data_IF_645506328070
#
_entry.id   IF_645506328070
#
_cell.length_a   1.000
_cell.length_b   1.000
_cell.length_c   1.000
_cell.angle_alpha   90.00
_cell.angle_beta   90.00
_cell.angle_gamma   90.00
#
_symmetry.space_group_name_H-M   'P 1'
#
loop_
_entity.id
_entity.type
_entity.pdbx_description
1 polymer ?
2 non-polymer ?
3 non-polymer ?
4 non-polymer ?
5 water ?
#
# COMPACT_ATOMS: atom_id res chain seq x y z
N UNK A 5 25.16 -8.45 18.73
CA UNK A 5 24.36 -7.74 17.68
C UNK A 5 23.28 -8.67 17.11
N UNK A 6 22.55 -8.17 16.11
CA UNK A 6 21.43 -8.91 15.57
C UNK A 6 21.37 -8.75 14.09
N UNK A 7 20.98 -9.82 13.41
CA UNK A 7 21.04 -9.86 11.96
C UNK A 7 19.62 -9.93 11.45
N UNK A 8 19.27 -8.94 10.65
CA UNK A 8 17.95 -8.88 10.08
C UNK A 8 18.09 -9.25 8.62
N UNK A 9 17.28 -10.21 8.20
CA UNK A 9 17.12 -10.53 6.80
C UNK A 9 15.91 -9.81 6.19
N UNK A 10 16.18 -9.03 5.15
CA UNK A 10 15.13 -8.34 4.40
C UNK A 10 14.91 -9.02 3.02
N UNK A 11 13.69 -9.41 2.76
CA UNK A 11 13.35 -9.88 1.43
C UNK A 11 13.00 -8.66 0.61
N UNK A 12 13.95 -8.22 -0.18
CA UNK A 12 13.91 -6.94 -0.81
C UNK A 12 13.19 -6.95 -2.16
N UNK A 13 12.15 -6.14 -2.26
CA UNK A 13 11.31 -6.11 -3.44
C UNK A 13 10.48 -4.82 -3.29
N UNK A 14 9.36 -4.71 -4.00
CA UNK A 14 8.67 -3.42 -4.20
C UNK A 14 7.69 -3.13 -3.08
N UNK A 15 7.32 -1.86 -2.96
CA UNK A 15 6.23 -1.43 -2.08
C UNK A 15 6.64 -1.23 -0.63
N UNK A 16 5.69 -0.79 0.21
CA UNK A 16 5.95 -0.71 1.63
C UNK A 16 6.82 0.45 2.01
N UNK A 17 7.49 0.36 3.17
CA UNK A 17 8.42 1.39 3.59
C UNK A 17 9.44 1.57 2.45
N UNK A 18 9.56 2.77 1.89
CA UNK A 18 10.40 2.95 0.73
C UNK A 18 11.89 2.83 1.03
N UNK A 19 12.64 2.38 0.03
CA UNK A 19 14.06 2.10 0.22
C UNK A 19 14.81 3.28 0.78
N UNK A 20 14.46 4.49 0.37
CA UNK A 20 15.21 5.67 0.81
C UNK A 20 15.19 5.81 2.30
N UNK A 21 14.25 5.18 3.01
CA UNK A 21 14.30 5.13 4.51
C UNK A 21 14.65 3.73 5.02
N UNK A 22 14.17 2.68 4.35
CA UNK A 22 14.16 1.38 5.04
C UNK A 22 15.56 0.89 5.36
N UNK A 23 16.45 0.98 4.40
CA UNK A 23 17.76 0.33 4.53
C UNK A 23 18.61 1.10 5.57
N UNK A 24 18.60 2.41 5.49
CA UNK A 24 19.30 3.23 6.44
C UNK A 24 18.75 3.07 7.86
N UNK A 25 17.42 3.06 7.99
CA UNK A 25 16.80 2.82 9.28
C UNK A 25 17.22 1.47 9.83
N UNK A 26 17.16 0.42 9.03
CA UNK A 26 17.51 -0.93 9.56
C UNK A 26 19.00 -1.04 9.90
N UNK A 27 19.82 -0.51 9.04
CA UNK A 27 21.27 -0.67 9.14
C UNK A 27 21.81 0.15 10.29
N UNK A 28 21.09 1.21 10.62
CA UNK A 28 21.43 1.97 11.82
C UNK A 28 21.54 1.14 13.06
N UNK A 29 20.68 0.12 13.19
CA UNK A 29 20.62 -0.64 14.41
C UNK A 29 20.93 -2.10 14.23
N UNK A 30 20.87 -2.59 13.00
CA UNK A 30 21.02 -4.00 12.82
C UNK A 30 22.01 -4.32 11.74
N UNK A 31 22.55 -5.53 11.82
CA UNK A 31 23.29 -6.06 10.66
C UNK A 31 22.28 -6.53 9.67
N UNK A 32 22.22 -5.83 8.54
CA UNK A 32 21.19 -6.08 7.53
C UNK A 32 21.73 -6.95 6.39
N UNK A 33 20.97 -7.98 6.08
CA UNK A 33 21.24 -8.87 5.00
C UNK A 33 20.03 -8.85 4.02
N UNK A 34 20.30 -8.75 2.71
CA UNK A 34 19.23 -8.68 1.71
C UNK A 34 19.15 -9.89 0.81
N UNK A 35 17.95 -10.45 0.69
CA UNK A 35 17.64 -11.42 -0.33
C UNK A 35 16.77 -10.77 -1.38
N UNK A 36 17.14 -10.97 -2.67
CA UNK A 36 16.42 -10.36 -3.80
C UNK A 36 15.91 -11.50 -4.70
N UNK A 37 14.68 -11.96 -4.44
CA UNK A 37 14.12 -13.03 -5.24
C UNK A 37 13.79 -12.59 -6.68
N UNK A 38 13.60 -11.29 -6.92
CA UNK A 38 13.21 -10.76 -8.25
C UNK A 38 14.05 -9.58 -8.64
N UNK A 39 15.28 -9.84 -9.08
CA UNK A 39 16.23 -8.81 -9.46
C UNK A 39 15.69 -7.80 -10.46
N UNK A 40 14.82 -8.23 -11.39
CA UNK A 40 14.10 -7.31 -12.28
C UNK A 40 13.17 -6.35 -11.54
N UNK A 41 12.76 -6.66 -10.32
CA UNK A 41 11.87 -5.77 -9.55
C UNK A 41 12.62 -4.60 -8.93
N UNK A 42 13.93 -4.51 -9.15
CA UNK A 42 14.79 -3.62 -8.38
C UNK A 42 15.25 -2.47 -9.28
N UNK A 43 14.78 -1.27 -8.99
CA UNK A 43 15.30 -0.08 -9.63
C UNK A 43 16.75 0.16 -9.27
N UNK A 44 17.40 0.97 -10.10
CA UNK A 44 18.82 1.36 -9.92
C UNK A 44 19.02 2.03 -8.57
N UNK A 45 18.18 2.99 -8.23
CA UNK A 45 18.34 3.66 -6.94
C UNK A 45 18.08 2.66 -5.79
N UNK A 46 17.21 1.69 -6.02
CA UNK A 46 16.98 0.67 -4.99
C UNK A 46 18.18 -0.25 -4.73
N UNK A 47 18.77 -0.72 -5.82
CA UNK A 47 19.94 -1.59 -5.78
C UNK A 47 21.03 -0.88 -5.07
N UNK A 48 21.27 0.36 -5.43
CA UNK A 48 22.30 1.14 -4.77
C UNK A 48 22.04 1.27 -3.24
N UNK A 49 20.81 1.29 -2.78
CA UNK A 49 20.56 1.45 -1.30
C UNK A 49 20.73 0.13 -0.54
N UNK A 50 20.31 -0.94 -1.21
CA UNK A 50 20.63 -2.33 -0.84
C UNK A 50 22.10 -2.54 -0.66
N UNK A 51 22.89 -2.20 -1.66
CA UNK A 51 24.30 -2.55 -1.58
C UNK A 51 24.91 -1.64 -0.52
N UNK A 52 24.50 -0.40 -0.48
CA UNK A 52 25.11 0.53 0.48
C UNK A 52 24.94 0.10 1.96
N UNK A 53 23.77 -0.42 2.33
CA UNK A 53 23.47 -0.63 3.76
C UNK A 53 23.44 -2.08 4.19
N UNK A 54 23.58 -3.02 3.25
CA UNK A 54 23.57 -4.43 3.61
C UNK A 54 24.98 -4.94 3.81
N UNK A 55 25.20 -5.71 4.87
CA UNK A 55 26.50 -6.38 5.01
C UNK A 55 26.60 -7.60 4.11
N UNK A 56 25.48 -8.07 3.59
CA UNK A 56 25.47 -9.16 2.62
C UNK A 56 24.20 -9.16 1.78
N UNK A 57 24.35 -9.56 0.51
CA UNK A 57 23.29 -9.48 -0.48
C UNK A 57 23.31 -10.77 -1.27
N UNK A 58 22.17 -11.43 -1.44
CA UNK A 58 22.04 -12.56 -2.36
C UNK A 58 20.88 -12.29 -3.30
N UNK A 59 21.13 -12.48 -4.60
CA UNK A 59 20.11 -12.46 -5.63
C UNK A 59 19.78 -13.87 -6.13
N UNK A 60 18.54 -14.14 -6.48
CA UNK A 60 18.18 -15.42 -7.06
C UNK A 60 18.84 -15.49 -8.43
N UNK A 61 19.88 -16.31 -8.54
CA UNK A 61 20.70 -16.33 -9.75
C UNK A 61 20.01 -16.88 -11.03
N UNK A 62 18.92 -17.64 -10.86
CA UNK A 62 18.22 -18.23 -12.02
C UNK A 62 17.77 -17.14 -12.98
N UNK A 63 17.62 -15.91 -12.51
CA UNK A 63 17.12 -14.84 -13.38
C UNK A 63 18.11 -14.39 -14.49
N UNK A 64 19.41 -14.57 -14.26
CA UNK A 64 20.41 -14.01 -15.17
C UNK A 64 20.78 -15.03 -16.27
N UNK A 65 20.53 -14.66 -17.51
CA UNK A 65 20.75 -15.58 -18.66
C UNK A 65 21.71 -14.96 -19.67
N UNK A 66 21.68 -13.63 -19.79
CA UNK A 66 22.72 -12.87 -20.44
C UNK A 66 23.18 -11.71 -19.56
N UNK A 67 24.20 -11.00 -20.04
CA UNK A 67 24.72 -9.80 -19.43
C UNK A 67 23.67 -8.70 -19.24
N UNK A 68 22.68 -8.61 -20.13
CA UNK A 68 21.69 -7.52 -20.12
C UNK A 68 20.65 -7.65 -19.01
N UNK A 69 20.42 -8.88 -18.54
CA UNK A 69 19.67 -9.12 -17.32
C UNK A 69 20.32 -8.48 -16.08
N UNK A 70 21.54 -7.98 -16.21
CA UNK A 70 22.21 -7.30 -15.09
C UNK A 70 21.85 -5.83 -15.09
N UNK A 71 21.07 -5.37 -16.07
CA UNK A 71 20.63 -3.98 -16.08
C UNK A 71 19.47 -3.70 -15.06
N UNK A 72 19.62 -2.60 -14.31
CA UNK A 72 18.58 -2.08 -13.39
C UNK A 72 17.74 -0.99 -14.05
N UNK A 73 16.45 -1.23 -14.27
CA UNK A 73 15.60 -0.13 -14.79
C UNK A 73 15.59 1.10 -13.84
N UNK A 74 15.27 2.27 -14.39
CA UNK A 74 15.09 3.46 -13.55
C UNK A 74 13.83 3.39 -12.69
N UNK A 75 12.73 2.90 -13.27
CA UNK A 75 11.46 2.83 -12.57
C UNK A 75 10.67 1.55 -12.91
N UNK A 76 9.93 1.00 -11.95
CA UNK A 76 9.09 -0.20 -12.18
C UNK A 76 7.69 -0.05 -11.58
N UNK A 77 6.72 0.26 -12.45
CA UNK A 77 5.28 0.25 -12.10
C UNK A 77 4.88 -1.05 -11.38
N UNK A 78 5.22 -2.17 -12.01
CA UNK A 78 4.92 -3.51 -11.48
C UNK A 78 5.86 -4.50 -12.16
N UNK A 79 6.23 -5.56 -11.43
CA UNK A 79 7.07 -6.60 -11.98
C UNK A 79 6.30 -7.40 -13.03
N UNK A 80 6.14 -6.83 -14.22
CA UNK A 80 5.46 -7.49 -15.33
C UNK A 80 6.38 -8.57 -15.90
N UNK A 81 6.66 -9.60 -15.11
CA UNK A 81 7.62 -10.62 -15.51
C UNK A 81 7.42 -11.92 -14.71
N UNK A 82 7.30 -13.02 -15.45
CA UNK A 82 6.98 -14.32 -14.87
C UNK A 82 7.97 -14.75 -13.80
N UNK A 83 7.44 -15.06 -12.62
CA UNK A 83 8.19 -15.69 -11.54
C UNK A 83 7.53 -17.05 -11.28
N UNK A 84 8.07 -18.08 -11.92
CA UNK A 84 7.35 -19.34 -12.16
C UNK A 84 7.58 -20.36 -11.06
N UNK A 85 7.74 -19.88 -9.83
CA UNK A 85 8.29 -20.70 -8.77
C UNK A 85 7.26 -20.87 -7.66
N UNK A 86 6.88 -22.13 -7.37
CA UNK A 86 5.86 -22.42 -6.36
C UNK A 86 6.24 -21.95 -4.95
N UNK A 87 5.26 -21.81 -4.07
CA UNK A 87 5.48 -21.21 -2.75
C UNK A 87 6.51 -22.03 -1.98
N UNK A 88 6.34 -23.34 -1.93
CA UNK A 88 7.25 -24.17 -1.16
C UNK A 88 8.70 -23.84 -1.51
N UNK A 89 8.96 -23.55 -2.79
CA UNK A 89 10.31 -23.21 -3.27
C UNK A 89 10.81 -21.90 -2.68
N UNK A 90 9.96 -20.86 -2.75
CA UNK A 90 10.27 -19.56 -2.12
C UNK A 90 10.64 -19.75 -0.68
N UNK A 91 9.83 -20.50 0.05
CA UNK A 91 10.06 -20.75 1.47
C UNK A 91 11.45 -21.34 1.72
N UNK A 92 11.71 -22.44 1.03
CA UNK A 92 13.02 -23.03 0.98
C UNK A 92 14.13 -22.01 0.67
N UNK A 93 13.96 -21.18 -0.35
CA UNK A 93 15.00 -20.19 -0.63
C UNK A 93 15.22 -19.29 0.62
N UNK A 94 14.14 -18.86 1.24
CA UNK A 94 14.24 -17.88 2.37
C UNK A 94 14.93 -18.50 3.57
N UNK A 95 14.57 -19.75 3.85
CA UNK A 95 15.09 -20.53 4.96
C UNK A 95 16.60 -20.69 4.76
N UNK A 96 16.95 -21.11 3.55
CA UNK A 96 18.35 -21.29 3.16
C UNK A 96 19.17 -20.01 3.37
N UNK A 97 18.70 -18.89 2.85
CA UNK A 97 19.37 -17.61 3.10
C UNK A 97 19.46 -17.28 4.60
N UNK A 98 18.39 -17.53 5.33
CA UNK A 98 18.37 -17.14 6.76
C UNK A 98 19.41 -17.97 7.52
N UNK A 99 19.53 -19.23 7.15
CA UNK A 99 20.55 -20.10 7.78
C UNK A 99 21.97 -19.77 7.38
N UNK A 100 22.17 -19.49 6.10
CA UNK A 100 23.47 -19.06 5.60
C UNK A 100 24.02 -17.89 6.36
N UNK A 101 23.15 -17.00 6.87
CA UNK A 101 23.61 -15.77 7.58
C UNK A 101 23.20 -15.67 9.03
N UNK A 102 22.69 -16.76 9.58
CA UNK A 102 22.15 -16.78 10.92
C UNK A 102 21.27 -15.59 11.26
N UNK A 103 20.24 -15.36 10.46
CA UNK A 103 19.26 -14.31 10.68
C UNK A 103 18.53 -14.49 11.97
N UNK A 104 18.39 -13.42 12.74
CA UNK A 104 17.58 -13.44 13.95
C UNK A 104 16.15 -13.02 13.67
N UNK A 105 15.91 -12.53 12.46
CA UNK A 105 14.63 -12.01 12.06
C UNK A 105 14.54 -11.92 10.55
N UNK A 106 13.31 -12.01 10.04
CA UNK A 106 12.98 -11.77 8.67
C UNK A 106 11.84 -10.76 8.51
N UNK A 107 12.04 -9.76 7.64
CA UNK A 107 10.96 -8.86 7.23
C UNK A 107 10.93 -8.68 5.70
N UNK A 108 9.85 -8.08 5.23
CA UNK A 108 9.71 -7.70 3.86
C UNK A 108 8.70 -6.54 3.85
N UNK A 109 8.93 -5.61 2.94
CA UNK A 109 8.00 -4.58 2.55
C UNK A 109 7.09 -4.98 1.38
N UNK A 110 7.26 -6.17 0.83
CA UNK A 110 6.45 -6.58 -0.35
C UNK A 110 5.41 -7.68 -0.05
N UNK A 111 4.15 -7.36 -0.30
CA UNK A 111 3.03 -8.26 -0.01
C UNK A 111 3.23 -9.66 -0.56
N UNK A 112 3.71 -9.76 -1.80
CA UNK A 112 3.84 -11.06 -2.43
C UNK A 112 4.63 -12.06 -1.59
N UNK A 113 5.51 -11.59 -0.71
CA UNK A 113 6.36 -12.53 0.03
C UNK A 113 5.96 -12.77 1.46
N UNK A 114 4.77 -12.26 1.85
CA UNK A 114 4.32 -12.29 3.24
C UNK A 114 4.02 -13.72 3.68
N UNK A 115 3.18 -14.41 2.92
CA UNK A 115 2.89 -15.83 3.20
C UNK A 115 4.16 -16.67 3.35
N UNK A 116 4.98 -16.70 2.29
CA UNK A 116 6.15 -17.56 2.39
C UNK A 116 7.04 -17.14 3.57
N UNK A 117 7.21 -15.85 3.78
CA UNK A 117 8.07 -15.39 4.90
C UNK A 117 7.56 -15.86 6.25
N UNK A 118 6.23 -15.83 6.46
CA UNK A 118 5.66 -16.43 7.68
C UNK A 118 6.03 -17.90 7.83
N UNK A 119 5.91 -18.67 6.75
CA UNK A 119 6.26 -20.11 6.85
C UNK A 119 7.71 -20.36 7.27
N UNK A 120 8.64 -19.62 6.68
CA UNK A 120 10.05 -19.74 7.03
C UNK A 120 10.32 -19.35 8.48
N UNK A 121 9.70 -18.26 8.93
CA UNK A 121 9.89 -17.83 10.29
C UNK A 121 9.43 -18.91 11.27
N UNK A 122 8.23 -19.43 11.05
CA UNK A 122 7.76 -20.52 11.89
C UNK A 122 8.76 -21.70 11.88
N UNK A 123 9.15 -22.13 10.70
CA UNK A 123 10.11 -23.24 10.62
C UNK A 123 11.41 -22.89 11.28
N UNK A 124 11.81 -21.63 11.21
CA UNK A 124 13.05 -21.24 11.83
C UNK A 124 12.93 -20.85 13.28
N UNK A 125 11.71 -20.91 13.81
CA UNK A 125 11.44 -20.38 15.15
C UNK A 125 11.71 -18.90 15.36
N UNK A 126 11.47 -18.08 14.33
CA UNK A 126 11.70 -16.64 14.43
C UNK A 126 10.34 -15.97 14.54
N UNK A 127 10.31 -14.71 14.95
CA UNK A 127 9.01 -14.09 15.06
C UNK A 127 8.46 -13.83 13.68
N UNK A 128 7.15 -13.97 13.51
CA UNK A 128 6.53 -13.64 12.24
C UNK A 128 5.05 -13.36 12.36
N UNK A 129 4.41 -13.24 11.18
CA UNK A 129 2.98 -12.93 11.08
C UNK A 129 2.15 -14.08 11.60
N UNK A 130 2.67 -15.28 11.42
CA UNK A 130 1.95 -16.50 11.75
C UNK A 130 1.46 -17.07 10.45
N UNK A 131 1.63 -18.39 10.27
CA UNK A 131 1.40 -19.01 8.97
C UNK A 131 -0.02 -18.84 8.53
N UNK A 132 -0.97 -19.24 9.36
CA UNK A 132 -2.40 -19.07 9.03
C UNK A 132 -2.78 -17.61 8.90
N UNK A 133 -2.29 -16.80 9.81
CA UNK A 133 -2.63 -15.37 9.79
C UNK A 133 -2.18 -14.71 8.48
N UNK A 134 -1.00 -15.14 7.98
CA UNK A 134 -0.51 -14.58 6.73
C UNK A 134 -1.36 -15.06 5.56
N UNK A 135 -1.87 -16.28 5.65
CA UNK A 135 -2.78 -16.79 4.64
C UNK A 135 -4.02 -15.92 4.64
N UNK A 136 -4.59 -15.75 5.82
CA UNK A 136 -5.75 -14.89 5.96
C UNK A 136 -5.53 -13.51 5.39
N UNK A 137 -4.32 -12.97 5.54
CA UNK A 137 -4.14 -11.59 5.11
C UNK A 137 -3.91 -11.52 3.62
N UNK A 138 -3.75 -12.68 2.96
CA UNK A 138 -3.38 -12.70 1.55
C UNK A 138 -4.48 -13.19 0.63
N UNK A 139 -5.43 -13.94 1.16
CA UNK A 139 -6.63 -14.26 0.40
C UNK A 139 -7.77 -13.38 0.91
N UNK A 140 -8.33 -12.54 0.03
CA UNK A 140 -9.40 -11.60 0.38
C UNK A 140 -10.66 -12.26 0.95
N UNK A 141 -11.02 -13.45 0.47
CA UNK A 141 -12.17 -14.17 1.02
C UNK A 141 -11.91 -14.58 2.48
N UNK A 142 -10.69 -15.05 2.73
CA UNK A 142 -10.31 -15.47 4.07
C UNK A 142 -10.17 -14.27 4.99
N UNK A 143 -9.79 -13.14 4.42
CA UNK A 143 -9.65 -11.93 5.18
C UNK A 143 -11.05 -11.46 5.59
N UNK A 144 -11.99 -11.50 4.65
CA UNK A 144 -13.38 -11.18 4.95
C UNK A 144 -13.95 -12.09 6.05
N UNK A 145 -13.96 -13.39 5.82
CA UNK A 145 -14.51 -14.29 6.83
C UNK A 145 -13.95 -13.96 8.21
N UNK A 146 -12.63 -13.78 8.31
CA UNK A 146 -11.99 -13.52 9.60
C UNK A 146 -12.52 -12.22 10.24
N UNK A 147 -12.67 -11.17 9.44
CA UNK A 147 -13.19 -9.88 9.90
C UNK A 147 -14.60 -10.02 10.46
N UNK A 148 -15.47 -10.70 9.70
CA UNK A 148 -16.83 -11.00 10.15
C UNK A 148 -16.81 -11.73 11.49
N UNK A 149 -16.08 -12.84 11.54
CA UNK A 149 -15.81 -13.56 12.78
C UNK A 149 -15.35 -12.61 13.89
N UNK A 150 -14.52 -11.61 13.58
CA UNK A 150 -13.94 -10.73 14.61
C UNK A 150 -14.91 -9.67 15.12
N UNK A 151 -16.00 -9.46 14.38
CA UNK A 151 -17.09 -8.64 14.86
C UNK A 151 -17.03 -7.20 14.40
N UNK A 152 -16.14 -6.90 13.45
CA UNK A 152 -16.14 -5.60 12.80
C UNK A 152 -17.18 -5.60 11.70
N UNK A 153 -17.50 -4.42 11.19
CA UNK A 153 -18.56 -4.27 10.22
C UNK A 153 -18.56 -5.40 9.19
N UNK A 154 -19.58 -6.26 9.27
CA UNK A 154 -19.70 -7.45 8.40
C UNK A 154 -20.65 -7.25 7.21
N UNK A 155 -20.24 -7.79 6.06
CA UNK A 155 -20.93 -7.55 4.79
C UNK A 155 -20.93 -8.81 3.95
N UNK A 156 -21.87 -8.86 3.00
CA UNK A 156 -22.03 -10.01 2.13
C UNK A 156 -20.85 -10.10 1.17
N UNK A 157 -20.54 -11.33 0.78
CA UNK A 157 -19.32 -11.64 0.07
C UNK A 157 -19.37 -13.07 -0.45
N UNK A 158 -19.19 -13.22 -1.76
CA UNK A 158 -19.12 -14.55 -2.37
C UNK A 158 -17.86 -14.68 -3.21
N UNK A 159 -17.22 -15.86 -3.12
CA UNK A 159 -16.19 -16.28 -4.06
C UNK A 159 -16.78 -16.33 -5.47
N UNK A 160 -16.00 -15.89 -6.45
CA UNK A 160 -16.45 -15.78 -7.85
C UNK A 160 -15.37 -16.35 -8.78
N UNK A 161 -15.78 -17.26 -9.68
CA UNK A 161 -14.89 -17.82 -10.70
C UNK A 161 -15.38 -17.49 -12.11
N UNK A 162 -16.60 -17.91 -12.41
CA UNK A 162 -17.21 -17.72 -13.73
C UNK A 162 -18.17 -16.51 -13.72
N UNK A 163 -18.95 -16.39 -14.79
CA UNK A 163 -20.13 -15.49 -14.86
C UNK A 163 -21.34 -16.16 -14.21
N UNK A 164 -21.44 -17.47 -14.38
CA UNK A 164 -22.45 -18.26 -13.68
C UNK A 164 -22.33 -18.00 -12.18
N UNK A 165 -21.09 -17.80 -11.73
CA UNK A 165 -20.83 -17.39 -10.35
C UNK A 165 -21.18 -15.92 -10.11
N UNK A 166 -21.05 -15.10 -11.14
CA UNK A 166 -21.32 -13.67 -11.04
C UNK A 166 -22.81 -13.37 -10.84
N UNK A 167 -23.66 -14.15 -11.48
CA UNK A 167 -25.11 -13.98 -11.38
C UNK A 167 -25.59 -14.07 -9.93
N UNK A 168 -25.27 -15.19 -9.27
CA UNK A 168 -25.69 -15.46 -7.89
C UNK A 168 -25.23 -14.40 -6.90
N UNK A 169 -24.10 -13.77 -7.19
CA UNK A 169 -23.57 -12.71 -6.35
C UNK A 169 -24.34 -11.41 -6.56
N UNK A 170 -24.36 -10.91 -7.79
CA UNK A 170 -25.02 -9.65 -8.12
C UNK A 170 -26.42 -9.64 -7.54
N UNK A 171 -27.12 -10.76 -7.68
CA UNK A 171 -28.45 -10.90 -7.14
C UNK A 171 -28.48 -10.79 -5.61
N UNK A 172 -27.47 -11.36 -4.96
CA UNK A 172 -27.46 -11.37 -3.50
C UNK A 172 -26.94 -10.08 -2.90
N UNK A 173 -25.91 -9.49 -3.52
CA UNK A 173 -25.22 -8.36 -2.90
C UNK A 173 -25.85 -7.01 -3.25
N UNK A 174 -26.25 -6.85 -4.52
CA UNK A 174 -26.98 -5.67 -4.97
C UNK A 174 -26.09 -4.49 -5.33
N UNK A 175 -26.72 -3.32 -5.50
CA UNK A 175 -25.99 -2.10 -5.82
C UNK A 175 -25.87 -1.26 -4.56
N UNK A 176 -24.74 -0.56 -4.38
CA UNK A 176 -23.51 -0.62 -5.21
C UNK A 176 -22.70 -1.90 -4.96
N UNK A 177 -22.00 -2.37 -5.99
CA UNK A 177 -21.34 -3.69 -5.96
C UNK A 177 -19.87 -3.64 -6.35
N UNK A 178 -19.03 -4.24 -5.49
CA UNK A 178 -17.59 -4.34 -5.75
C UNK A 178 -17.17 -5.77 -6.11
N UNK A 179 -16.52 -5.89 -7.25
CA UNK A 179 -15.90 -7.14 -7.63
C UNK A 179 -14.43 -6.91 -7.98
N UNK A 180 -13.57 -7.71 -7.36
CA UNK A 180 -12.12 -7.49 -7.45
C UNK A 180 -11.35 -8.80 -7.21
N UNK A 181 -10.07 -8.85 -7.62
CA UNK A 181 -9.27 -10.08 -7.50
C UNK A 181 -9.00 -10.44 -6.05
N UNK A 182 -8.67 -11.71 -5.82
CA UNK A 182 -8.42 -12.20 -4.46
C UNK A 182 -7.00 -11.93 -3.95
N UNK A 183 -6.09 -11.55 -4.86
CA UNK A 183 -4.63 -11.70 -4.64
C UNK A 183 -3.73 -10.56 -5.16
N UNK A 184 -4.30 -9.63 -5.93
CA UNK A 184 -3.51 -8.61 -6.63
C UNK A 184 -3.51 -7.28 -5.87
N UNK A 185 -2.74 -6.31 -6.37
CA UNK A 185 -2.55 -5.02 -5.70
C UNK A 185 -2.63 -3.84 -6.69
N UNK A 186 -2.74 -2.62 -6.12
CA UNK A 186 -2.88 -1.37 -6.88
C UNK A 186 -4.28 -1.20 -7.50
N UNK A 187 -5.26 -1.87 -6.91
CA UNK A 187 -6.66 -1.83 -7.35
C UNK A 187 -6.79 -2.10 -8.86
N UNK A 188 -6.25 -3.24 -9.29
CA UNK A 188 -6.46 -3.74 -10.67
C UNK A 188 -7.70 -4.62 -10.67
N UNK A 189 -8.54 -4.46 -11.69
CA UNK A 189 -9.76 -5.25 -11.82
C UNK A 189 -10.86 -4.89 -10.84
N UNK A 190 -10.55 -4.03 -9.87
CA UNK A 190 -11.50 -3.58 -8.85
C UNK A 190 -12.57 -2.69 -9.51
N UNK A 191 -13.79 -3.21 -9.56
CA UNK A 191 -14.80 -2.68 -10.44
C UNK A 191 -16.06 -2.29 -9.68
N UNK A 192 -16.63 -1.16 -10.08
CA UNK A 192 -17.77 -0.52 -9.39
C UNK A 192 -19.06 -0.72 -10.20
N UNK A 193 -20.20 -0.75 -9.51
CA UNK A 193 -21.50 -1.03 -10.15
C UNK A 193 -22.60 -0.08 -9.65
N UNK A 194 -22.97 0.90 -10.47
CA UNK A 194 -24.08 1.78 -10.13
C UNK A 194 -25.27 1.51 -11.05
N UNK A 195 -24.99 1.25 -12.34
CA UNK A 195 -25.96 0.62 -13.24
C UNK A 195 -26.27 -0.77 -12.68
N UNK A 196 -27.44 -1.32 -13.03
CA UNK A 196 -27.87 -2.59 -12.45
C UNK A 196 -27.49 -3.80 -13.30
N UNK A 197 -27.66 -3.70 -14.62
CA UNK A 197 -27.60 -4.90 -15.46
C UNK A 197 -26.53 -4.91 -16.58
N UNK A 198 -25.74 -3.84 -16.72
CA UNK A 198 -24.61 -3.86 -17.66
C UNK A 198 -23.46 -4.72 -17.14
N UNK A 199 -23.48 -4.97 -15.83
CA UNK A 199 -22.38 -5.65 -15.13
C UNK A 199 -21.83 -6.87 -15.87
N UNK A 200 -22.69 -7.52 -16.65
CA UNK A 200 -22.37 -8.80 -17.27
C UNK A 200 -21.47 -8.62 -18.49
N UNK A 201 -21.89 -7.78 -19.43
CA UNK A 201 -21.04 -7.41 -20.54
C UNK A 201 -19.92 -6.47 -20.06
N UNK A 202 -19.75 -6.43 -18.74
CA UNK A 202 -18.64 -5.70 -18.12
C UNK A 202 -17.83 -6.54 -17.12
N UNK A 203 -18.44 -7.61 -16.55
CA UNK A 203 -17.67 -8.64 -15.82
C UNK A 203 -16.79 -9.47 -16.76
N UNK A 204 -17.29 -9.73 -17.97
CA UNK A 204 -16.57 -10.59 -18.92
C UNK A 204 -15.38 -9.91 -19.59
N UNK A 205 -15.28 -8.59 -19.45
CA UNK A 205 -14.10 -7.86 -19.91
C UNK A 205 -13.03 -7.81 -18.83
N UNK A 206 -13.45 -7.65 -17.56
CA UNK A 206 -12.51 -7.64 -16.43
C UNK A 206 -12.17 -9.05 -15.91
N UNK A 207 -12.82 -10.07 -16.48
CA UNK A 207 -12.41 -11.45 -16.28
C UNK A 207 -11.12 -11.74 -17.04
N UNK A 208 -11.02 -11.19 -18.25
CA UNK A 208 -9.82 -11.36 -19.09
C UNK A 208 -8.65 -10.53 -18.57
N UNK A 209 -8.91 -9.27 -18.22
CA UNK A 209 -7.86 -8.28 -17.90
C UNK A 209 -6.88 -8.71 -16.78
N UNK A 210 -7.28 -9.68 -15.95
CA UNK A 210 -6.40 -10.25 -14.93
C UNK A 210 -5.33 -11.20 -15.49
N UNK A 211 -5.40 -11.48 -16.78
CA UNK A 211 -4.52 -12.47 -17.41
C UNK A 211 -3.42 -11.80 -18.26
N UNK A 212 -3.16 -10.52 -17.97
CA UNK A 212 -2.08 -9.76 -18.63
C UNK A 212 -1.02 -9.31 -17.62
N UNK A 213 -1.48 -8.94 -16.41
CA UNK A 213 -0.60 -8.63 -15.28
C UNK A 213 0.18 -9.90 -14.90
N UNK A 214 1.25 -9.77 -14.13
CA UNK A 214 1.92 -10.93 -13.58
C UNK A 214 2.15 -10.85 -12.07
N UNK A 215 1.91 -11.98 -11.40
CA UNK A 215 2.39 -12.21 -10.04
C UNK A 215 3.27 -13.46 -10.04
N UNK A 216 4.09 -13.62 -8.99
CA UNK A 216 4.85 -14.86 -8.79
C UNK A 216 3.97 -16.11 -8.81
N UNK A 217 4.61 -17.28 -8.83
CA UNK A 217 3.89 -18.54 -8.81
C UNK A 217 3.58 -18.98 -7.37
N UNK A 218 3.59 -18.03 -6.42
CA UNK A 218 3.62 -18.35 -4.99
C UNK A 218 2.53 -17.66 -4.16
N UNK A 219 1.47 -17.16 -4.82
CA UNK A 219 0.31 -16.56 -4.12
C UNK A 219 -0.97 -17.37 -4.40
N UNK A 220 -1.49 -18.06 -3.38
CA UNK A 220 -2.67 -18.91 -3.57
C UNK A 220 -3.98 -18.11 -3.48
N UNK A 221 -4.75 -18.16 -4.57
CA UNK A 221 -6.16 -17.76 -4.56
C UNK A 221 -7.06 -18.98 -4.87
N UNK A 222 -7.88 -19.36 -3.89
CA UNK A 222 -8.80 -20.50 -4.06
C UNK A 222 -10.01 -20.16 -4.96
N UNK A 223 -10.26 -18.86 -5.16
CA UNK A 223 -11.15 -18.39 -6.23
C UNK A 223 -10.59 -17.07 -6.79
N UNK A 224 -10.62 -16.91 -8.12
CA UNK A 224 -9.98 -15.74 -8.76
C UNK A 224 -10.54 -14.36 -8.40
N UNK A 225 -11.85 -14.24 -8.27
CA UNK A 225 -12.49 -12.96 -7.92
C UNK A 225 -13.16 -13.07 -6.55
N UNK A 226 -13.40 -11.94 -5.90
CA UNK A 226 -14.47 -11.84 -4.90
C UNK A 226 -15.46 -10.76 -5.31
N UNK A 227 -16.73 -10.98 -5.00
CA UNK A 227 -17.74 -9.93 -5.03
C UNK A 227 -18.22 -9.68 -3.61
N UNK A 228 -18.40 -8.41 -3.27
CA UNK A 228 -18.93 -8.03 -1.97
C UNK A 228 -19.52 -6.62 -2.02
N UNK A 229 -20.23 -6.26 -0.94
CA UNK A 229 -20.86 -4.96 -0.84
C UNK A 229 -19.83 -3.85 -1.03
N UNK A 230 -20.15 -2.86 -1.87
CA UNK A 230 -19.44 -1.57 -1.88
C UNK A 230 -19.71 -0.85 -0.57
N UNK A 231 -18.67 -0.48 0.15
CA UNK A 231 -18.85 0.22 1.41
C UNK A 231 -19.15 1.68 1.11
N UNK A 232 -20.39 2.09 1.38
CA UNK A 232 -20.82 3.46 1.11
C UNK A 232 -20.17 4.37 2.13
N UNK A 233 -19.68 5.51 1.70
CA UNK A 233 -19.08 6.47 2.62
C UNK A 233 -20.11 7.48 3.09
N UNK A 234 -19.91 8.03 4.29
CA UNK A 234 -20.68 9.20 4.73
C UNK A 234 -19.77 10.27 5.33
N UNK A 235 -19.13 11.06 4.46
CA UNK A 235 -18.13 12.04 4.85
C UNK A 235 -18.57 12.86 6.07
N UNK A 236 -19.83 13.32 6.04
CA UNK A 236 -20.32 14.30 6.99
C UNK A 236 -20.54 13.82 8.42
N UNK A 237 -20.52 12.50 8.64
CA UNK A 237 -20.64 12.00 10.00
C UNK A 237 -19.29 11.95 10.67
N UNK A 238 -18.21 12.21 9.92
CA UNK A 238 -16.84 12.11 10.43
C UNK A 238 -16.10 13.43 10.46
N UNK A 239 -15.79 13.97 9.27
CA UNK A 239 -14.93 15.16 9.20
C UNK A 239 -15.74 16.44 9.47
N UNK A 240 -15.10 17.44 10.01
CA UNK A 240 -15.74 18.74 10.22
C UNK A 240 -15.43 19.77 9.14
N UNK A 241 -14.37 19.55 8.37
CA UNK A 241 -14.08 20.44 7.26
C UNK A 241 -14.03 19.66 5.98
N UNK A 242 -14.11 20.43 4.90
CA UNK A 242 -13.84 19.92 3.56
C UNK A 242 -12.34 19.60 3.39
N UNK A 243 -12.04 18.74 2.43
CA UNK A 243 -10.66 18.53 1.99
C UNK A 243 -10.15 17.11 2.06
N UNK A 244 -10.81 16.28 2.85
CA UNK A 244 -10.32 14.90 3.04
C UNK A 244 -11.14 13.95 2.18
N UNK A 245 -11.23 12.71 2.59
CA UNK A 245 -12.05 11.77 1.86
C UNK A 245 -12.79 10.88 2.84
N UNK A 246 -13.62 9.99 2.33
CA UNK A 246 -14.37 9.08 3.20
C UNK A 246 -13.70 7.71 3.36
N UNK A 247 -12.37 7.73 3.37
CA UNK A 247 -11.58 6.59 3.85
C UNK A 247 -10.30 7.10 4.49
N UNK A 248 -9.68 6.24 5.30
CA UNK A 248 -8.43 6.55 5.98
C UNK A 248 -7.59 5.26 5.95
N UNK A 249 -6.29 5.35 6.20
CA UNK A 249 -5.52 4.16 6.53
C UNK A 249 -5.01 4.38 7.92
N UNK A 250 -4.78 3.31 8.66
CA UNK A 250 -4.07 3.39 9.92
C UNK A 250 -2.93 2.39 9.94
N UNK A 251 -1.83 2.81 10.57
CA UNK A 251 -0.58 2.07 10.59
C UNK A 251 -0.36 1.59 11.99
N UNK A 252 0.08 0.35 12.10
CA UNK A 252 0.26 -0.28 13.39
C UNK A 252 1.38 -1.31 13.40
N UNK A 253 1.69 -1.76 14.60
CA UNK A 253 2.57 -2.91 14.81
C UNK A 253 1.80 -3.98 15.62
N UNK A 254 1.88 -5.22 15.16
CA UNK A 254 1.42 -6.40 15.90
C UNK A 254 2.63 -6.94 16.63
N UNK A 255 2.51 -7.10 17.94
CA UNK A 255 3.53 -7.69 18.78
C UNK A 255 2.83 -8.70 19.63
N UNK A 256 3.28 -9.95 19.52
CA UNK A 256 2.75 -11.06 20.29
C UNK A 256 1.25 -11.24 20.14
N UNK A 257 0.70 -10.95 18.98
CA UNK A 257 -0.74 -11.12 18.77
C UNK A 257 -1.56 -9.88 19.13
N UNK A 258 -0.94 -8.87 19.76
CA UNK A 258 -1.61 -7.65 20.21
C UNK A 258 -1.37 -6.49 19.23
N UNK A 259 -2.40 -5.71 18.92
CA UNK A 259 -2.31 -4.58 17.98
C UNK A 259 -1.86 -3.31 18.71
N UNK A 260 -0.83 -2.64 18.22
CA UNK A 260 -0.38 -1.36 18.73
C UNK A 260 -0.54 -0.31 17.68
N UNK A 261 -1.49 0.65 17.89
CA UNK A 261 -1.66 1.63 16.83
C UNK A 261 -0.60 2.68 16.91
N UNK A 262 -0.19 3.21 15.76
CA UNK A 262 0.84 4.22 15.68
C UNK A 262 0.28 5.57 15.20
N UNK A 263 -0.34 5.58 14.02
CA UNK A 263 -0.81 6.79 13.42
C UNK A 263 -1.89 6.52 12.38
N UNK A 264 -2.92 7.38 12.36
CA UNK A 264 -3.94 7.32 11.31
C UNK A 264 -3.61 8.38 10.28
N UNK A 265 -3.88 8.08 9.02
CA UNK A 265 -3.64 9.02 7.92
C UNK A 265 -4.93 9.42 7.24
N UNK A 266 -5.13 10.73 7.11
CA UNK A 266 -6.10 11.27 6.20
C UNK A 266 -5.66 11.20 4.75
N UNK A 267 -6.66 11.28 3.89
CA UNK A 267 -6.54 11.24 2.46
C UNK A 267 -7.25 12.42 1.83
N UNK A 268 -6.74 12.86 0.68
CA UNK A 268 -7.50 13.69 -0.24
C UNK A 268 -8.23 12.77 -1.20
N UNK A 269 -9.18 13.29 -1.97
CA UNK A 269 -10.00 12.28 -2.62
C UNK A 269 -9.30 11.62 -3.78
N UNK A 270 -9.77 10.42 -4.08
CA UNK A 270 -9.16 9.59 -5.11
C UNK A 270 -9.48 10.14 -6.49
N UNK A 271 -8.95 9.47 -7.53
CA UNK A 271 -9.41 9.61 -8.90
C UNK A 271 -9.63 8.22 -9.47
N UNK A 272 -10.85 7.89 -9.79
CA UNK A 272 -11.22 6.50 -10.00
C UNK A 272 -11.01 5.79 -8.68
N UNK A 273 -10.03 4.89 -8.61
CA UNK A 273 -9.62 4.34 -7.32
C UNK A 273 -8.14 4.56 -7.03
N UNK A 274 -7.51 5.49 -7.77
CA UNK A 274 -6.12 5.88 -7.53
C UNK A 274 -5.99 6.91 -6.39
N UNK A 275 -5.06 6.67 -5.48
CA UNK A 275 -4.85 7.54 -4.31
C UNK A 275 -3.99 8.72 -4.68
N UNK A 276 -4.24 9.84 -4.02
CA UNK A 276 -3.67 11.11 -4.39
C UNK A 276 -2.78 11.68 -3.29
N UNK A 277 -3.25 11.68 -2.05
CA UNK A 277 -2.41 12.19 -1.00
C UNK A 277 -2.66 11.52 0.32
N UNK A 278 -1.63 11.47 1.14
CA UNK A 278 -1.73 10.94 2.48
C UNK A 278 -1.23 12.00 3.43
N UNK A 279 -2.04 12.33 4.44
CA UNK A 279 -1.69 13.39 5.37
C UNK A 279 -1.41 12.80 6.74
N UNK A 280 -0.23 13.10 7.26
CA UNK A 280 0.21 12.63 8.57
C UNK A 280 0.13 13.76 9.59
N UNK A 281 -0.63 13.57 10.70
CA UNK A 281 -1.61 12.57 11.07
C UNK A 281 -2.98 13.09 10.81
N UNK A 282 -3.96 12.23 10.99
CA UNK A 282 -5.36 12.61 10.84
C UNK A 282 -5.72 13.78 11.74
N UNK A 283 -6.63 14.62 11.28
CA UNK A 283 -7.26 15.72 12.07
C UNK A 283 -8.49 15.21 12.83
N UNK A 284 -8.92 13.98 12.48
CA UNK A 284 -10.11 13.40 13.13
C UNK A 284 -10.05 13.52 14.63
N UNK A 285 -11.22 13.74 15.24
CA UNK A 285 -11.32 13.92 16.69
C UNK A 285 -11.05 12.61 17.41
N UNK A 286 -10.84 12.68 18.71
CA UNK A 286 -10.33 11.54 19.49
C UNK A 286 -11.32 10.40 19.61
N UNK A 287 -12.60 10.72 19.58
CA UNK A 287 -13.61 9.68 19.61
C UNK A 287 -13.62 8.92 18.31
N UNK A 288 -13.55 9.65 17.22
CA UNK A 288 -13.48 9.05 15.89
C UNK A 288 -12.26 8.15 15.75
N UNK A 289 -11.12 8.58 16.29
CA UNK A 289 -9.88 7.83 16.18
C UNK A 289 -9.97 6.59 17.04
N UNK A 290 -10.65 6.71 18.19
CA UNK A 290 -10.84 5.57 19.07
C UNK A 290 -11.66 4.46 18.39
N UNK A 291 -12.64 4.86 17.59
CA UNK A 291 -13.46 3.88 16.83
C UNK A 291 -12.63 3.27 15.73
N UNK A 292 -11.88 4.11 15.02
CA UNK A 292 -10.96 3.61 13.96
C UNK A 292 -9.97 2.57 14.52
N UNK A 293 -9.19 2.94 15.54
CA UNK A 293 -8.34 2.01 16.30
C UNK A 293 -9.04 0.70 16.68
N UNK A 294 -10.18 0.84 17.32
CA UNK A 294 -10.89 -0.28 17.87
C UNK A 294 -11.20 -1.27 16.73
N UNK A 295 -11.65 -0.73 15.61
CA UNK A 295 -11.89 -1.53 14.43
C UNK A 295 -10.62 -2.18 13.83
N UNK A 296 -9.54 -1.43 13.74
CA UNK A 296 -8.27 -2.05 13.31
C UNK A 296 -7.70 -3.06 14.30
N UNK A 297 -7.95 -2.84 15.60
CA UNK A 297 -7.54 -3.82 16.61
C UNK A 297 -8.25 -5.16 16.34
N UNK A 298 -9.56 -5.11 16.21
CA UNK A 298 -10.36 -6.34 16.03
C UNK A 298 -10.03 -7.02 14.73
N UNK A 299 -9.91 -6.23 13.66
CA UNK A 299 -9.56 -6.77 12.35
C UNK A 299 -8.25 -7.53 12.38
N UNK A 300 -7.24 -6.91 12.96
CA UNK A 300 -5.91 -7.42 12.76
C UNK A 300 -5.64 -8.62 13.71
N UNK A 301 -6.03 -8.49 14.96
CA UNK A 301 -6.08 -9.65 15.88
C UNK A 301 -7.04 -10.71 15.38
N UNK A 302 -8.05 -10.25 14.64
CA UNK A 302 -9.02 -11.12 14.00
C UNK A 302 -8.38 -11.96 12.91
N UNK A 303 -7.35 -11.43 12.27
CA UNK A 303 -6.59 -12.22 11.30
C UNK A 303 -5.72 -13.22 12.01
N UNK A 304 -5.42 -12.95 13.27
CA UNK A 304 -4.48 -13.76 14.02
C UNK A 304 -3.01 -13.34 13.89
N UNK A 305 -2.76 -12.16 13.34
CA UNK A 305 -1.42 -11.79 13.01
C UNK A 305 -0.62 -11.68 14.28
N UNK A 306 0.63 -12.14 14.25
CA UNK A 306 1.43 -12.19 15.46
C UNK A 306 2.44 -11.06 15.58
N UNK A 307 3.39 -11.01 14.63
CA UNK A 307 4.50 -10.07 14.69
C UNK A 307 4.78 -9.53 13.29
N UNK A 308 4.44 -8.26 13.09
CA UNK A 308 4.45 -7.63 11.77
C UNK A 308 4.00 -6.16 11.90
N UNK A 309 4.28 -5.40 10.87
CA UNK A 309 3.62 -4.16 10.61
C UNK A 309 2.28 -4.38 9.91
N UNK A 310 1.37 -3.43 10.14
CA UNK A 310 0.10 -3.42 9.49
C UNK A 310 -0.26 -2.11 8.81
N UNK A 311 -1.01 -2.26 7.71
CA UNK A 311 -1.56 -1.14 7.01
C UNK A 311 -2.96 -1.52 6.68
N UNK A 312 -3.89 -0.75 7.23
CA UNK A 312 -5.29 -1.11 7.24
C UNK A 312 -6.10 0.05 6.68
N UNK A 313 -6.90 -0.24 5.66
CA UNK A 313 -7.79 0.75 5.07
C UNK A 313 -9.23 0.57 5.55
N UNK A 314 -9.79 1.67 6.02
CA UNK A 314 -11.09 1.69 6.67
C UNK A 314 -11.96 2.78 6.02
N UNK A 315 -13.20 2.43 5.71
CA UNK A 315 -14.11 3.33 5.01
C UNK A 315 -14.93 4.04 6.09
N UNK A 316 -15.06 5.34 6.00
CA UNK A 316 -15.77 6.10 7.03
C UNK A 316 -17.25 6.14 6.72
N UNK A 317 -18.02 5.23 7.32
CA UNK A 317 -19.41 5.05 6.92
C UNK A 317 -20.39 5.79 7.86
N UNK A 318 -21.65 5.85 7.49
CA UNK A 318 -22.62 6.61 8.26
C UNK A 318 -22.81 6.02 9.67
N UNK A 319 -23.24 6.90 10.57
CA UNK A 319 -23.24 6.64 12.02
C UNK A 319 -21.86 6.35 12.60
N UNK A 320 -20.81 6.80 11.93
CA UNK A 320 -19.46 6.63 12.41
C UNK A 320 -19.16 5.15 12.59
N UNK A 321 -19.70 4.34 11.69
CA UNK A 321 -19.28 2.95 11.59
C UNK A 321 -18.03 2.81 10.72
N UNK A 322 -16.92 2.35 11.33
CA UNK A 322 -15.72 2.14 10.55
C UNK A 322 -15.80 0.80 9.79
N UNK A 323 -15.65 0.84 8.48
CA UNK A 323 -15.80 -0.36 7.64
C UNK A 323 -14.44 -0.78 7.14
N UNK A 324 -14.11 -2.03 7.37
CA UNK A 324 -12.82 -2.58 7.00
C UNK A 324 -12.80 -2.79 5.51
N UNK A 325 -11.91 -2.11 4.80
CA UNK A 325 -11.73 -2.35 3.39
C UNK A 325 -10.70 -3.44 3.20
N UNK A 326 -9.54 -3.31 3.83
CA UNK A 326 -8.49 -4.31 3.76
C UNK A 326 -7.42 -4.08 4.83
N UNK A 327 -6.66 -5.12 5.17
CA UNK A 327 -5.45 -4.93 5.98
C UNK A 327 -4.29 -5.75 5.40
N UNK A 328 -3.09 -5.20 5.42
CA UNK A 328 -1.95 -5.97 5.05
C UNK A 328 -0.95 -6.05 6.20
N UNK A 329 -0.22 -7.15 6.24
CA UNK A 329 0.79 -7.41 7.24
C UNK A 329 2.13 -6.85 6.79
N UNK A 330 2.10 -5.65 6.23
CA UNK A 330 3.34 -4.93 5.92
C UNK A 330 3.11 -3.45 6.00
N UNK A 331 4.20 -2.68 6.00
CA UNK A 331 4.16 -1.22 6.06
C UNK A 331 3.38 -0.60 4.93
N UNK A 332 2.71 0.49 5.21
CA UNK A 332 2.10 1.31 4.21
C UNK A 332 3.09 1.72 3.18
N UNK A 333 2.61 1.94 1.97
CA UNK A 333 3.46 2.40 0.88
C UNK A 333 3.52 3.91 0.81
N UNK A 334 3.89 4.42 -0.36
CA UNK A 334 4.04 5.83 -0.60
C UNK A 334 5.02 6.30 0.45
N UNK A 335 4.88 7.52 0.96
CA UNK A 335 5.82 8.06 1.94
C UNK A 335 5.24 8.14 3.39
N UNK A 336 4.23 7.34 3.68
CA UNK A 336 3.55 7.38 4.97
C UNK A 336 4.48 7.04 6.10
N UNK A 337 5.33 6.05 5.90
CA UNK A 337 6.17 5.66 7.00
C UNK A 337 7.27 6.67 7.32
N UNK A 338 7.87 7.30 6.29
CA UNK A 338 8.83 8.36 6.57
C UNK A 338 8.19 9.57 7.24
N UNK A 339 6.96 9.86 6.86
CA UNK A 339 6.33 11.06 7.27
C UNK A 339 5.91 10.95 8.73
N UNK A 340 5.55 9.75 9.14
CA UNK A 340 5.41 9.45 10.55
C UNK A 340 6.68 9.78 11.37
N UNK A 341 7.86 9.41 10.84
CA UNK A 341 9.12 9.80 11.50
C UNK A 341 9.33 11.32 11.55
N UNK A 342 9.06 12.01 10.46
CA UNK A 342 9.29 13.45 10.41
C UNK A 342 8.42 14.22 11.38
N UNK A 343 7.17 13.80 11.51
CA UNK A 343 6.22 14.44 12.37
C UNK A 343 6.44 14.19 13.87
N UNK A 344 6.55 12.91 14.23
CA UNK A 344 6.66 12.45 15.62
C UNK A 344 8.08 12.03 16.05
N UNK A 345 9.00 11.85 15.12
CA UNK A 345 10.32 11.35 15.48
C UNK A 345 10.39 9.85 15.74
N UNK A 346 9.29 9.11 15.53
CA UNK A 346 9.29 7.66 15.79
C UNK A 346 9.65 6.96 14.47
N UNK A 347 10.67 6.09 14.52
CA UNK A 347 11.08 5.29 13.32
C UNK A 347 10.42 3.91 13.38
N UNK A 348 9.33 3.76 12.66
CA UNK A 348 8.51 2.57 12.75
C UNK A 348 9.25 1.34 12.11
N UNK A 349 10.16 1.59 11.18
CA UNK A 349 10.95 0.47 10.65
C UNK A 349 11.78 -0.13 11.77
N UNK A 350 12.48 0.73 12.50
CA UNK A 350 13.29 0.26 13.63
C UNK A 350 12.40 -0.40 14.65
N UNK A 351 11.24 0.20 14.90
CA UNK A 351 10.36 -0.28 15.96
C UNK A 351 9.95 -1.72 15.64
N UNK A 352 9.67 -1.99 14.39
CA UNK A 352 9.27 -3.35 14.01
C UNK A 352 10.41 -4.33 14.11
N UNK A 353 11.61 -3.89 13.76
CA UNK A 353 12.77 -4.72 13.89
C UNK A 353 13.04 -5.07 15.36
N UNK A 354 12.87 -4.08 16.25
CA UNK A 354 12.96 -4.29 17.68
C UNK A 354 11.93 -5.32 18.15
N UNK A 355 10.72 -5.25 17.62
CA UNK A 355 9.73 -6.27 17.93
C UNK A 355 10.19 -7.63 17.38
N UNK A 356 10.62 -7.73 16.10
CA UNK A 356 11.00 -9.06 15.57
C UNK A 356 12.11 -9.69 16.38
N UNK A 357 13.06 -8.88 16.83
CA UNK A 357 14.23 -9.38 17.56
C UNK A 357 14.07 -9.47 19.10
N UNK A 358 13.24 -8.59 19.68
CA UNK A 358 13.15 -8.58 21.13
C UNK A 358 11.75 -8.72 21.70
N UNK A 359 10.73 -8.76 20.85
CA UNK A 359 9.36 -8.81 21.34
C UNK A 359 8.97 -7.60 22.19
N UNK A 360 8.09 -7.80 23.16
CA UNK A 360 7.48 -6.63 23.82
C UNK A 360 8.44 -5.81 24.70
N UNK A 361 9.67 -6.31 24.87
CA UNK A 361 10.82 -5.47 25.26
C UNK A 361 11.11 -4.32 24.32
N UNK A 362 10.52 -4.33 23.12
CA UNK A 362 10.59 -3.14 22.27
C UNK A 362 9.81 -2.00 22.90
N UNK A 363 10.09 -0.78 22.47
CA UNK A 363 9.41 0.38 23.00
C UNK A 363 8.17 0.80 22.22
N UNK A 364 7.06 0.13 22.44
CA UNK A 364 5.87 0.35 21.62
C UNK A 364 5.03 1.47 22.16
N UNK A 365 4.56 2.40 21.31
CA UNK A 365 3.77 3.46 21.96
C UNK A 365 2.52 2.90 22.61
N UNK A 366 2.12 3.57 23.69
CA UNK A 366 0.86 3.29 24.32
C UNK A 366 -0.21 4.16 23.71
N UNK A 367 -0.73 3.72 22.57
CA UNK A 367 -1.80 4.42 21.87
C UNK A 367 -1.20 5.23 20.74
N UNK A 368 -2.06 5.75 19.87
CA UNK A 368 -1.64 6.60 18.79
C UNK A 368 -0.68 7.67 19.27
N UNK A 369 0.24 8.02 18.39
CA UNK A 369 1.15 9.10 18.64
C UNK A 369 0.40 10.44 18.61
N UNK A 370 0.70 11.30 19.57
CA UNK A 370 0.02 12.57 19.64
C UNK A 370 1.02 13.71 19.68
N UNK A 371 0.51 14.93 19.78
CA UNK A 371 1.33 16.15 19.91
C UNK A 371 2.12 16.45 18.63
N UNK A 372 1.49 16.17 17.50
CA UNK A 372 2.09 16.45 16.21
C UNK A 372 2.50 17.91 16.16
N UNK A 373 3.75 18.20 15.80
CA UNK A 373 4.07 19.61 15.72
C UNK A 373 3.44 20.28 14.49
N UNK A 374 2.90 19.48 13.57
CA UNK A 374 2.46 19.98 12.27
C UNK A 374 2.07 18.83 11.37
N UNK A 375 1.47 19.15 10.25
CA UNK A 375 1.01 18.13 9.31
C UNK A 375 1.95 18.04 8.13
N UNK A 376 2.27 16.82 7.72
CA UNK A 376 2.98 16.58 6.44
C UNK A 376 2.13 15.78 5.47
N UNK A 377 2.07 16.24 4.22
CA UNK A 377 1.23 15.62 3.21
C UNK A 377 2.07 15.02 2.08
N UNK A 378 1.83 13.75 1.76
CA UNK A 378 2.55 13.12 0.65
C UNK A 378 1.63 13.06 -0.53
N UNK A 379 1.95 13.83 -1.57
CA UNK A 379 1.00 14.07 -2.68
C UNK A 379 1.54 13.71 -4.04
N UNK A 380 0.66 13.26 -4.91
CA UNK A 380 1.03 12.97 -6.27
C UNK A 380 0.06 13.60 -7.26
N UNK A 381 0.59 14.12 -8.37
CA UNK A 381 -0.24 14.47 -9.52
C UNK A 381 -0.19 13.38 -10.59
N UNK A 382 -1.30 13.22 -11.29
CA UNK A 382 -1.42 12.26 -12.39
C UNK A 382 -1.88 12.96 -13.65
N UNK A 383 -1.84 12.25 -14.78
CA UNK A 383 -2.35 12.82 -16.02
C UNK A 383 -3.79 13.24 -15.86
N UNK A 384 -4.59 12.35 -15.30
CA UNK A 384 -6.01 12.65 -15.15
C UNK A 384 -6.22 14.02 -14.54
N UNK A 385 -5.43 14.38 -13.54
CA UNK A 385 -5.60 15.67 -12.86
C UNK A 385 -5.62 16.85 -13.82
N UNK A 386 -4.84 16.73 -14.89
CA UNK A 386 -4.68 17.78 -15.89
C UNK A 386 -5.75 17.70 -16.96
N UNK A 387 -6.07 16.47 -17.37
CA UNK A 387 -7.26 16.18 -18.15
C UNK A 387 -8.51 16.67 -17.40
N UNK A 388 -8.36 16.82 -16.08
CA UNK A 388 -9.39 17.37 -15.20
C UNK A 388 -9.33 18.90 -15.10
N UNK A 389 -8.48 19.55 -15.91
CA UNK A 389 -8.63 20.99 -16.29
C UNK A 389 -8.45 21.18 -17.82
N UNK A 390 -8.68 20.11 -18.59
CA UNK A 390 -8.67 20.16 -20.07
C UNK A 390 -7.39 19.74 -20.78
N UNK A 391 -6.27 19.81 -20.06
CA UNK A 391 -4.96 19.80 -20.67
C UNK A 391 -4.74 18.66 -21.65
N UNK A 392 -5.54 17.60 -21.52
CA UNK A 392 -5.41 16.44 -22.38
C UNK A 392 -6.71 16.17 -23.18
N UNK A 393 -6.57 15.80 -24.48
CA UNK A 393 -7.71 15.39 -25.31
C UNK A 393 -8.09 13.92 -25.11
N UNK A 394 -9.32 13.59 -25.45
CA UNK A 394 -9.94 12.31 -25.09
C UNK A 394 -9.63 11.22 -26.14
N UNK A 395 -9.01 11.64 -27.24
CA UNK A 395 -8.48 10.74 -28.28
C UNK A 395 -6.99 10.46 -28.08
N UNK A 396 -6.37 11.19 -27.14
CA UNK A 396 -4.93 11.41 -27.15
C UNK A 396 -4.19 10.22 -26.58
N UNK A 397 -4.06 9.17 -27.39
CA UNK A 397 -3.47 7.92 -26.95
C UNK A 397 -2.08 8.08 -26.31
N UNK A 398 -1.44 9.24 -26.49
CA UNK A 398 -0.28 9.62 -25.66
C UNK A 398 -0.14 11.14 -25.45
N UNK A 399 0.83 11.55 -24.62
CA UNK A 399 1.31 12.94 -24.58
C UNK A 399 2.76 13.01 -24.08
N UNK A 400 3.49 14.05 -24.52
CA UNK A 400 4.86 14.31 -24.06
C UNK A 400 4.91 15.57 -23.19
N UNK A 401 5.81 15.59 -22.21
CA UNK A 401 5.79 16.63 -21.17
C UNK A 401 7.14 17.32 -21.05
N UNK A 402 7.16 18.65 -21.02
CA UNK A 402 8.41 19.39 -20.76
C UNK A 402 8.51 19.88 -19.33
N UNK A 403 7.45 20.51 -18.81
CA UNK A 403 7.47 21.05 -17.44
C UNK A 403 6.10 21.01 -16.77
N UNK A 404 6.13 20.85 -15.45
CA UNK A 404 4.95 21.11 -14.64
C UNK A 404 5.29 22.14 -13.57
N UNK A 405 4.49 23.20 -13.48
CA UNK A 405 4.85 24.37 -12.68
C UNK A 405 3.77 24.74 -11.66
N UNK A 406 4.19 25.08 -10.46
CA UNK A 406 3.25 25.52 -9.44
C UNK A 406 3.22 27.04 -9.33
N UNK A 407 2.21 27.66 -9.94
CA UNK A 407 2.21 29.10 -9.78
C UNK A 407 2.25 29.48 -8.32
N UNK A 408 2.57 30.73 -8.05
CA UNK A 408 2.63 31.24 -6.69
C UNK A 408 1.22 31.44 -6.12
N UNK A 409 1.16 31.73 -4.83
CA UNK A 409 -0.08 32.10 -4.16
C UNK A 409 -1.17 31.03 -4.00
N UNK A 410 -0.86 29.76 -4.20
CA UNK A 410 -1.87 28.69 -4.06
C UNK A 410 -1.93 28.15 -2.65
N UNK A 411 -0.90 28.42 -1.87
CA UNK A 411 -0.74 27.88 -0.54
C UNK A 411 -1.59 28.69 0.43
N UNK A 412 -2.35 27.99 1.27
CA UNK A 412 -3.23 28.64 2.22
C UNK A 412 -2.59 28.63 3.60
N UNK A 413 -2.71 29.74 4.31
CA UNK A 413 -2.18 29.84 5.65
C UNK A 413 -0.69 29.66 5.59
N UNK A 414 -0.13 28.94 6.56
CA UNK A 414 1.31 28.77 6.62
C UNK A 414 1.74 27.50 5.90
N UNK A 415 0.88 26.95 5.03
CA UNK A 415 1.25 25.77 4.25
C UNK A 415 2.55 26.10 3.55
N UNK A 416 3.29 25.09 3.13
CA UNK A 416 4.60 25.30 2.53
C UNK A 416 4.92 24.08 1.71
N UNK A 417 5.53 24.29 0.55
CA UNK A 417 6.04 23.19 -0.26
C UNK A 417 7.44 22.85 0.20
N UNK A 418 7.62 21.57 0.55
CA UNK A 418 8.87 21.09 1.10
C UNK A 418 9.70 20.57 -0.08
N UNK A 419 9.05 19.79 -0.94
CA UNK A 419 9.69 19.26 -2.12
C UNK A 419 8.67 19.17 -3.23
N UNK A 420 9.16 19.07 -4.45
CA UNK A 420 8.34 18.93 -5.64
C UNK A 420 9.20 18.30 -6.72
N UNK A 421 8.67 17.31 -7.43
CA UNK A 421 9.40 16.70 -8.54
C UNK A 421 8.45 16.36 -9.67
N UNK A 422 8.83 16.73 -10.88
CA UNK A 422 8.05 16.45 -12.07
C UNK A 422 8.70 15.34 -12.85
N UNK A 423 7.95 14.74 -13.76
CA UNK A 423 8.48 13.75 -14.65
C UNK A 423 9.45 14.40 -15.67
N UNK A 424 10.35 13.59 -16.20
CA UNK A 424 11.47 14.10 -16.99
C UNK A 424 10.99 14.85 -18.24
N UNK A 425 11.54 16.04 -18.51
CA UNK A 425 11.31 16.65 -19.81
C UNK A 425 11.50 15.61 -20.92
N UNK A 426 10.66 15.69 -21.95
CA UNK A 426 10.48 14.58 -22.89
C UNK A 426 10.17 13.27 -22.20
N UNK A 427 8.99 13.17 -21.59
CA UNK A 427 8.52 11.87 -21.09
C UNK A 427 7.24 11.41 -21.79
N UNK A 428 7.33 10.21 -22.35
CA UNK A 428 6.25 9.60 -23.14
C UNK A 428 5.20 8.99 -22.22
N UNK A 429 3.98 9.51 -22.30
CA UNK A 429 2.90 9.06 -21.42
C UNK A 429 1.70 8.57 -22.24
N UNK A 430 1.63 7.24 -22.44
CA UNK A 430 0.48 6.58 -23.07
C UNK A 430 -0.75 6.73 -22.19
N UNK A 431 -1.86 7.18 -22.76
CA UNK A 431 -3.09 7.41 -21.98
C UNK A 431 -4.16 6.36 -22.27
N UNK A 432 -3.73 5.11 -22.32
CA UNK A 432 -4.61 3.97 -22.24
C UNK A 432 -4.03 2.96 -21.24
N UNK A 433 -3.35 3.47 -20.21
CA UNK A 433 -2.86 2.65 -19.10
C UNK A 433 -3.38 3.21 -17.77
N UNK A 434 -3.47 2.35 -16.76
CA UNK A 434 -3.92 2.71 -15.42
C UNK A 434 -3.14 3.92 -14.86
N UNK A 435 -3.82 4.80 -14.12
CA UNK A 435 -3.22 6.04 -13.61
C UNK A 435 -2.24 5.79 -12.44
N UNK A 436 -2.48 4.75 -11.65
CA UNK A 436 -1.62 4.42 -10.50
C UNK A 436 -0.31 3.73 -10.90
N UNK A 437 -0.07 3.60 -12.21
CA UNK A 437 1.26 3.31 -12.75
C UNK A 437 1.82 4.55 -13.44
N UNK A 438 1.20 5.70 -13.17
CA UNK A 438 1.33 6.88 -14.02
C UNK A 438 1.52 8.23 -13.27
N UNK A 439 1.92 8.20 -12.01
CA UNK A 439 2.30 9.42 -11.31
C UNK A 439 3.29 10.27 -12.13
N UNK A 440 2.88 11.44 -12.60
CA UNK A 440 3.81 12.33 -13.32
C UNK A 440 4.29 13.53 -12.49
N UNK A 441 3.84 13.66 -11.24
CA UNK A 441 4.46 14.62 -10.33
C UNK A 441 4.27 14.22 -8.86
N UNK A 442 5.10 14.79 -8.00
CA UNK A 442 5.17 14.38 -6.60
C UNK A 442 5.55 15.56 -5.73
N UNK A 443 4.75 15.83 -4.70
CA UNK A 443 5.11 16.89 -3.78
C UNK A 443 4.77 16.59 -2.34
N UNK A 444 5.51 17.25 -1.46
CA UNK A 444 5.30 17.16 -0.06
C UNK A 444 4.99 18.57 0.45
N UNK A 445 3.95 18.68 1.28
CA UNK A 445 3.62 19.93 1.95
C UNK A 445 3.73 19.75 3.46
N UNK A 446 4.10 20.83 4.14
CA UNK A 446 4.14 20.90 5.59
C UNK A 446 3.27 22.09 6.00
N UNK A 447 2.78 22.10 7.23
CA UNK A 447 1.91 23.15 7.69
C UNK A 447 1.29 22.80 9.01
N UNK A 448 0.93 23.82 9.79
CA UNK A 448 0.45 23.54 11.13
C UNK A 448 -1.08 23.48 11.19
N UNK A 449 -1.73 23.75 10.06
CA UNK A 449 -3.19 23.75 9.98
C UNK A 449 -3.63 22.79 8.90
N UNK A 450 -4.37 21.76 9.30
CA UNK A 450 -4.60 20.60 8.44
C UNK A 450 -5.50 20.95 7.27
N UNK A 451 -6.63 21.52 7.59
CA UNK A 451 -7.61 22.01 6.61
C UNK A 451 -6.99 22.88 5.47
N UNK A 452 -5.96 23.67 5.80
CA UNK A 452 -5.25 24.49 4.79
C UNK A 452 -4.27 23.67 3.95
N UNK A 453 -3.59 22.71 4.57
CA UNK A 453 -2.68 21.84 3.83
C UNK A 453 -3.57 21.17 2.79
N UNK A 454 -4.66 20.63 3.30
CA UNK A 454 -5.59 19.85 2.50
C UNK A 454 -6.14 20.71 1.36
N UNK A 455 -6.40 21.97 1.68
CA UNK A 455 -6.93 22.95 0.73
C UNK A 455 -5.84 23.43 -0.24
N UNK A 456 -4.65 23.72 0.30
CA UNK A 456 -3.48 23.97 -0.53
C UNK A 456 -3.28 22.85 -1.57
N UNK A 457 -3.59 21.60 -1.23
CA UNK A 457 -3.42 20.49 -2.17
C UNK A 457 -4.43 20.60 -3.28
N UNK A 458 -5.72 20.67 -2.93
CA UNK A 458 -6.80 20.91 -3.90
C UNK A 458 -6.41 22.00 -4.90
N UNK A 459 -5.74 23.03 -4.41
CA UNK A 459 -5.37 24.19 -5.22
C UNK A 459 -4.24 23.86 -6.18
N UNK A 460 -3.28 23.07 -5.71
CA UNK A 460 -2.19 22.62 -6.58
C UNK A 460 -2.76 21.70 -7.65
N UNK A 461 -3.67 20.81 -7.28
CA UNK A 461 -4.28 19.91 -8.25
C UNK A 461 -5.06 20.67 -9.31
N UNK A 462 -5.61 21.81 -8.90
CA UNK A 462 -6.45 22.63 -9.78
C UNK A 462 -5.64 23.45 -10.76
N UNK A 463 -4.64 24.14 -10.23
CA UNK A 463 -4.06 25.30 -10.88
C UNK A 463 -2.60 25.10 -11.28
N UNK A 464 -2.00 23.97 -10.92
CA UNK A 464 -0.62 23.66 -11.36
C UNK A 464 -0.59 23.65 -12.87
N UNK A 465 0.35 24.41 -13.43
CA UNK A 465 0.50 24.53 -14.90
C UNK A 465 1.23 23.32 -15.47
N UNK A 466 0.59 22.63 -16.42
CA UNK A 466 1.30 21.70 -17.29
C UNK A 466 1.80 22.45 -18.54
N UNK A 467 3.01 22.12 -19.01
CA UNK A 467 3.43 22.52 -20.36
C UNK A 467 3.91 21.28 -21.11
N UNK A 468 3.16 20.91 -22.14
CA UNK A 468 3.27 19.59 -22.75
C UNK A 468 2.74 19.68 -24.17
N UNK A 469 2.92 18.62 -24.94
CA UNK A 469 2.43 18.58 -26.33
C UNK A 469 0.96 18.14 -26.36
N UNK A 470 0.09 19.05 -25.91
CA UNK A 470 -1.38 18.87 -25.87
C UNK A 470 -1.86 17.43 -25.65
#
# INVERSE_FOLDING_TARGET
>A
GPLGSKTVLVIADLGGCPPHMFYKSAAEKYNLVSFIPRPFAITASHAALIEKYSVAVIKDKDYFKSLADFEHPDSIYWAHEDHNKPEEEVVEQIVKVAEMFGADAITTNNELFIAPMAKACERLGLRGAGVQAAENARDKNKMRDAFNKAGVKSIKNKRVTTLEDFRAALEEIGTPLILKPTYLASSIGVTLITDTETAEDEFNRVNDYLKSINVPKAVTFEAPFIAEEFLQGEYGDWYQTEGYSDYISIEGIMADGEYFPIAIHDKTPQIGFTETSHITPSILDEEAKKKIVEAAKKANEGLGLQNCATHTEIKLMKNREPGLIESAARFAGANMIPNIKKVFGLDMAQLLLDVLCFGKDADLPDGLLDQEPYYVADCHLYPQHFKQNGQIPETAEDLVIEAIDIPDGLLKGDTEIVSFSAAAPGTSVDLTLFEAFNSIAAFELKGSNSQDVAESIRQIQQHAKLTAKY
#
